data_IF_498721417886
#
_entry.id   IF_498721417886
#
_cell.length_a   1.000
_cell.length_b   1.000
_cell.length_c   1.000
_cell.angle_alpha   90.00
_cell.angle_beta   90.00
_cell.angle_gamma   90.00
#
_symmetry.space_group_name_H-M   'P 1'
#
loop_
_entity.id
_entity.type
_entity.pdbx_description
1 polymer ?
#
# COMPACT_ATOMS: atom_id res chain seq x y z
N UNK A 1 3.42 -16.07 -11.14
CA UNK A 1 3.07 -14.79 -11.44
C UNK A 1 2.53 -14.36 -10.34
N UNK A 2 2.06 -14.35 -9.68
CA UNK A 2 1.56 -13.63 -8.63
C UNK A 2 2.37 -12.91 -7.63
N UNK A 3 3.70 -13.44 -7.49
CA UNK A 3 4.30 -12.68 -6.55
C UNK A 3 5.11 -11.73 -7.25
N UNK A 4 5.64 -11.77 -8.69
CA UNK A 4 5.94 -10.47 -9.35
C UNK A 4 5.55 -9.55 -9.47
N UNK A 5 4.01 -9.21 -9.80
CA UNK A 5 3.22 -8.72 -9.71
C UNK A 5 2.94 -7.43 -9.00
N UNK A 6 2.61 -8.22 -7.67
CA UNK A 6 1.96 -7.69 -6.27
C UNK A 6 3.20 -7.04 -5.57
N UNK A 7 3.84 -7.83 -5.61
CA UNK A 7 5.45 -8.07 -5.02
C UNK A 7 6.16 -6.54 -5.49
N UNK A 8 6.45 -6.68 -6.59
CA UNK A 8 7.04 -6.02 -7.30
C UNK A 8 6.67 -4.60 -7.53
N UNK A 9 5.44 -4.54 -7.71
CA UNK A 9 4.43 -3.11 -7.60
C UNK A 9 4.82 -2.37 -6.42
N UNK A 10 4.58 -2.89 -5.46
CA UNK A 10 4.60 -2.57 -3.84
C UNK A 10 5.57 -2.22 -3.25
N UNK A 11 6.68 -2.72 -3.96
CA UNK A 11 8.68 -2.71 -3.92
C UNK A 11 8.91 -1.60 -4.72
N UNK A 12 8.80 -1.29 -5.62
CA UNK A 12 8.93 -0.16 -6.59
C UNK A 12 8.05 1.22 -5.56
N UNK A 13 6.82 1.01 -5.47
CA UNK A 13 5.98 1.75 -4.44
C UNK A 13 6.72 2.54 -3.35
N UNK A 14 6.98 1.72 -2.44
CA UNK A 14 7.16 1.67 -1.32
C UNK A 14 8.84 2.09 -1.13
N UNK A 15 9.62 1.04 -1.17
CA UNK A 15 11.14 0.93 -1.20
C UNK A 15 11.31 2.07 -2.16
N UNK A 16 11.46 2.03 -3.48
CA UNK A 16 11.82 3.34 -4.30
C UNK A 16 11.26 4.47 -4.38
N UNK A 17 10.11 4.39 -5.07
CA UNK A 17 9.26 6.05 -5.03
C UNK A 17 8.92 6.41 -3.75
N UNK A 18 8.73 5.95 -2.39
CA UNK A 18 8.50 6.86 -1.36
C UNK A 18 9.61 6.76 -0.17
N UNK A 19 10.97 6.03 -0.82
CA UNK A 19 11.69 5.62 0.33
C UNK A 19 11.25 5.63 1.44
N UNK A 20 10.33 4.81 2.00
CA UNK A 20 9.79 4.69 3.17
C UNK A 20 10.79 4.14 4.11
N UNK A 21 10.93 4.90 5.19
CA UNK A 21 11.90 4.77 6.49
C UNK A 21 11.56 3.59 7.88
N UNK A 22 12.18 3.12 8.45
CA UNK A 22 11.62 2.76 9.75
C UNK A 22 11.93 4.09 10.67
N UNK A 23 10.72 3.20 11.34
CA UNK A 23 9.27 4.44 12.23
C UNK A 23 8.51 5.38 11.73
N UNK A 24 8.59 5.39 10.22
CA UNK A 24 7.47 6.16 9.48
C UNK A 24 6.34 5.31 9.32
N UNK A 25 4.78 6.03 9.67
CA UNK A 25 3.54 5.21 9.70
C UNK A 25 2.99 5.12 7.87
N UNK A 26 2.53 4.07 7.86
CA UNK A 26 2.18 4.11 6.62
C UNK A 26 0.78 3.36 6.69
N UNK A 27 0.38 4.34 5.35
CA UNK A 27 -1.13 3.41 5.38
C UNK A 27 -1.32 2.83 4.49
N UNK A 28 -2.12 1.77 4.43
CA UNK A 28 -2.73 0.72 3.47
C UNK A 28 -4.16 0.91 2.60
N UNK A 29 -4.49 1.62 2.04
CA UNK A 29 -5.89 1.32 1.50
C UNK A 29 -6.08 0.26 0.61
N UNK A 30 -7.22 -0.86 0.62
CA UNK A 30 -7.42 -2.08 -0.16
C UNK A 30 -6.56 -3.23 0.33
N UNK A 31 -6.18 -2.73 1.61
CA UNK A 31 -4.87 -3.71 2.04
C UNK A 31 -4.81 -5.06 2.17
N UNK A 32 -6.36 -5.82 2.33
CA UNK A 32 -6.34 -7.38 1.94
C UNK A 32 -5.93 -7.79 0.43
N UNK A 33 -5.71 -6.71 -0.95
CA UNK A 33 -6.03 -6.91 -2.01
C UNK A 33 -4.57 -7.69 -2.04
N UNK A 34 -4.25 -8.03 -3.44
CA UNK A 34 -2.76 -8.54 -3.46
C UNK A 34 -1.85 -7.81 -3.30
N UNK A 35 -1.74 -6.69 -3.94
CA UNK A 35 -0.67 -4.97 -4.17
C UNK A 35 -0.37 -4.70 -2.62
N UNK A 36 -1.84 -4.58 -1.90
CA UNK A 36 -2.24 -4.17 -0.29
C UNK A 36 -1.49 -5.09 0.60
N UNK A 37 -1.86 -6.25 0.33
CA UNK A 37 -1.27 -7.07 1.15
C UNK A 37 0.45 -7.15 1.31
N UNK A 38 1.06 -7.10 -0.17
CA UNK A 38 2.65 -7.34 -0.50
C UNK A 38 3.21 -5.53 0.16
N UNK A 39 2.29 -4.90 0.00
CA UNK A 39 2.58 -3.82 0.86
C UNK A 39 2.54 -3.10 2.37
N UNK A 40 1.95 -4.26 2.88
CA UNK A 40 1.63 -4.86 4.15
C UNK A 40 3.07 -5.34 4.91
N UNK A 41 3.11 -5.99 4.13
CA UNK A 41 4.62 -6.93 4.57
C UNK A 41 5.84 -6.37 3.79
N UNK A 42 5.97 -5.31 2.61
CA UNK A 42 7.03 -4.57 2.49
C UNK A 42 7.33 -3.77 3.56
N UNK A 43 6.24 -3.01 3.98
CA UNK A 43 6.12 -1.60 4.99
C UNK A 43 6.65 -2.51 5.99
N UNK A 44 6.16 -3.32 6.58
CA UNK A 44 7.01 -4.04 8.54
C UNK A 44 8.11 -4.80 7.82
N UNK A 45 8.87 -4.95 6.73
CA UNK A 45 9.88 -5.07 6.34
C UNK A 45 11.40 -4.54 6.20
N UNK A 46 10.29 -3.23 6.23
CA UNK A 46 11.42 -2.21 5.96
C UNK A 46 11.28 -1.19 7.85
N UNK A 47 10.59 -1.84 8.66
CA UNK A 47 10.04 -1.62 10.15
C UNK A 47 9.40 -0.21 10.11
N UNK A 48 8.59 -0.10 9.16
CA UNK A 48 7.61 0.86 9.47
C UNK A 48 6.32 0.77 10.10
N UNK A 49 5.56 1.65 10.78
CA UNK A 49 4.27 1.43 11.65
C UNK A 49 3.21 1.64 10.30
N UNK A 50 2.24 -0.06 10.15
CA UNK A 50 1.17 0.13 9.20
C UNK A 50 0.16 -0.05 9.84
N UNK A 51 -0.90 0.55 9.09
CA UNK A 51 -1.96 1.30 9.18
C UNK A 51 -3.09 0.37 8.19
N UNK A 52 -3.59 -0.91 8.25
CA UNK A 52 -4.45 -1.49 7.25
C UNK A 52 -5.47 -0.88 7.13
N UNK A 53 -6.28 -0.34 6.02
CA UNK A 53 -7.57 -0.10 5.98
C UNK A 53 -8.33 -1.04 4.60
N UNK A 54 -9.24 -1.69 4.95
CA UNK A 54 -10.00 -2.51 3.92
C UNK A 54 -11.54 -2.56 4.87
N UNK A 55 -12.68 -3.19 3.72
CA UNK A 55 -13.74 -3.15 4.35
C UNK A 55 -14.25 -4.33 4.57
N UNK A 56 -13.95 -5.20 5.41
CA UNK A 56 -14.30 -5.77 6.57
C UNK A 56 -13.25 -6.78 7.54
N UNK A 57 -13.51 -6.35 8.85
CA UNK A 57 -13.18 -7.42 9.82
C UNK A 57 -12.69 -8.44 9.15
N UNK A 58 -13.03 -9.43 8.32
CA UNK A 58 -12.23 -10.40 7.87
C UNK A 58 -11.25 -10.35 6.93
N UNK A 59 -11.32 -9.19 6.32
CA UNK A 59 -10.16 -8.93 5.39
C UNK A 59 -8.52 -8.38 6.46
N UNK A 60 -9.57 -7.72 7.27
CA UNK A 60 -8.26 -6.67 8.36
C UNK A 60 -7.69 -7.88 9.01
N UNK A 61 -8.53 -9.19 10.04
CA UNK A 61 -8.16 -9.90 10.46
C UNK A 61 -6.93 -10.57 9.84
N UNK A 62 -6.87 -10.80 8.43
CA UNK A 62 -5.89 -10.96 7.54
C UNK A 62 -4.67 -10.32 7.26
N UNK A 63 -5.14 -8.88 7.07
CA UNK A 63 -3.69 -7.64 7.29
C UNK A 63 -2.93 -7.83 8.72
N UNK A 64 -3.85 -8.26 9.74
CA UNK A 64 -3.32 -8.52 11.22
C UNK A 64 -2.09 -9.55 11.10
N UNK A 65 -2.53 -10.73 10.48
CA UNK A 65 -1.88 -11.65 10.69
C UNK A 65 -0.82 -11.62 9.42
N UNK A 66 -0.15 -10.45 9.38
CA UNK A 66 0.62 -10.35 7.74
C UNK A 66 1.26 -8.90 8.84
N UNK A 67 1.04 -8.79 9.63
CA UNK A 67 1.75 -7.64 10.35
C UNK A 67 1.45 -5.97 10.67
N UNK A 68 0.23 -5.84 10.08
CA UNK A 68 -0.22 -5.00 10.55
C UNK A 68 -0.80 -4.07 12.15
N UNK A 69 -0.06 -2.98 12.37
CA UNK A 69 -0.05 -2.69 13.53
C UNK A 69 -1.16 -1.97 13.90
N UNK A 70 -2.19 -1.48 13.11
CA UNK A 70 -3.28 -1.01 13.12
C UNK A 70 -4.41 -1.01 11.88
N UNK A 71 -5.68 -1.13 12.05
CA UNK A 71 -6.99 -1.48 11.43
C UNK A 71 -7.84 -0.47 11.45
N UNK A 72 -8.43 -0.25 10.21
CA UNK A 72 -9.69 0.63 9.94
C UNK A 72 -10.21 -0.15 8.85
N UNK A 73 -11.77 -0.13 9.37
CA UNK A 73 -12.75 -0.91 8.61
C UNK A 73 -13.57 0.51 8.43
N UNK A 74 -13.50 0.75 6.89
CA UNK A 74 -13.92 1.68 6.34
C UNK A 74 -15.39 2.16 6.02
N UNK A 75 -15.87 1.19 6.24
CA UNK A 75 -17.32 0.66 5.79
C UNK A 75 -18.18 0.81 6.64
N UNK A 76 -17.11 1.01 7.94
CA UNK A 76 -17.91 1.07 9.43
C UNK A 76 -17.63 2.32 10.38
N UNK A 77 -16.45 2.68 10.34
CA UNK A 77 -15.76 3.90 10.74
C UNK A 77 -15.07 5.20 9.93
N UNK A 78 -15.24 6.21 10.00
CA UNK A 78 -15.03 7.59 9.50
C UNK A 78 -13.58 7.10 9.35
N UNK A 79 -12.51 7.79 7.74
CA UNK A 79 -11.32 7.10 7.63
C UNK A 79 -10.20 8.05 8.05
N UNK A 80 -10.81 9.61 8.28
CA UNK A 80 -10.25 10.43 9.09
C UNK A 80 -10.23 10.66 10.29
N UNK A 81 -11.03 9.98 10.89
CA UNK A 81 -11.26 10.48 12.60
C UNK A 81 -10.79 8.96 13.13
N UNK A 82 -10.26 8.05 12.41
CA UNK A 82 -9.97 6.78 12.28
C UNK A 82 -8.38 7.10 12.59
N UNK A 83 -7.77 7.87 11.34
CA UNK A 83 -6.30 7.95 11.33
C UNK A 83 -6.04 9.19 12.36
N UNK A 84 -6.83 10.40 12.63
CA UNK A 84 -6.59 11.14 13.65
C UNK A 84 -6.47 10.49 15.20
N UNK A 85 -7.44 9.68 15.40
CA UNK A 85 -7.52 8.78 16.37
C UNK A 85 -6.01 8.03 16.93
N UNK A 86 -5.38 7.33 15.20
CA UNK A 86 -4.50 6.02 15.45
C UNK A 86 -3.08 6.89 15.06
N UNK A 87 -3.30 8.36 14.25
CA UNK A 87 -1.74 8.71 14.59
C UNK A 87 -1.35 10.11 15.51
N UNK A 88 -2.64 10.07 16.34
CA UNK A 88 -2.54 11.40 17.26
C UNK A 88 -2.74 12.40 16.64
N UNK A 89 -3.36 12.44 15.35
CA UNK A 89 -3.60 13.98 14.73
C UNK A 89 -2.44 14.12 13.98
N UNK A 90 -1.10 13.48 13.77
CA UNK A 90 0.14 13.31 13.24
C UNK A 90 -0.27 13.32 11.60
N UNK A 91 -1.26 12.37 11.72
CA UNK A 91 -1.59 11.47 9.78
C UNK A 91 -0.62 10.54 9.58
N UNK A 92 -0.54 9.96 8.50
CA UNK A 92 0.29 9.10 7.94
C UNK A 92 1.34 9.62 7.24
N UNK A 93 2.70 9.15 7.15
CA UNK A 93 3.98 9.92 6.60
C UNK A 93 4.13 9.42 5.00
N UNK A 94 3.47 8.14 4.95
CA UNK A 94 3.36 7.20 3.43
C UNK A 94 1.38 6.74 3.12
N UNK A 95 1.51 7.33 2.28
CA UNK A 95 -0.03 6.62 1.78
C UNK A 95 -0.02 5.97 0.38
N UNK A 96 -0.24 4.35 0.28
CA UNK A 96 0.25 3.61 -0.85
C UNK A 96 -1.94 3.28 -0.87
N UNK A 97 -2.34 4.02 -2.19
CA UNK A 97 -3.70 4.09 -2.37
C UNK A 97 -3.37 3.31 -3.74
N UNK A 98 -4.30 1.93 -3.95
CA UNK A 98 -4.83 1.07 -4.82
C UNK A 98 -5.87 1.15 -5.70
N UNK A 99 -6.53 2.04 -4.37
CA UNK A 99 -8.63 2.01 -4.10
C UNK A 99 -8.57 3.36 -5.11
N UNK A 100 -8.58 4.38 -4.87
CA UNK A 100 -8.93 6.00 -5.66
C UNK A 100 -10.49 6.20 -4.92
N UNK A 101 -10.95 6.48 -5.75
CA UNK A 101 -12.48 6.91 -5.74
C UNK A 101 -12.98 7.95 -4.27
N UNK A 102 -13.70 7.32 -3.90
CA UNK A 102 -14.04 8.00 -2.58
C UNK A 102 -12.88 8.28 -1.34
N UNK A 103 -12.51 7.32 -1.06
CA UNK A 103 -11.44 7.19 -0.26
C UNK A 103 -9.90 8.08 -0.53
N UNK A 104 -9.97 8.32 -1.46
CA UNK A 104 -8.64 9.29 -2.13
C UNK A 104 -8.54 10.92 -1.23
N UNK A 105 -9.59 11.66 -1.58
CA UNK A 105 -9.53 12.60 -0.73
C UNK A 105 -9.42 12.71 0.76
N UNK A 106 -10.20 11.87 1.82
CA UNK A 106 -10.46 11.60 2.89
C UNK A 106 -9.05 11.38 3.69
N UNK A 107 -8.03 10.21 2.88
CA UNK A 107 -6.74 9.89 3.02
C UNK A 107 -5.80 10.87 2.95
N UNK A 108 -6.00 11.38 1.54
CA UNK A 108 -5.35 12.98 1.26
C UNK A 108 -4.87 14.03 2.48
N UNK A 109 -6.22 14.46 3.00
CA UNK A 109 -6.10 15.51 3.93
C UNK A 109 -5.89 15.02 5.28
N UNK A 110 -5.91 13.72 5.05
CA UNK A 110 -5.03 13.17 6.54
C UNK A 110 -3.43 12.83 7.03
N UNK A 111 -3.26 12.65 5.27
CA UNK A 111 -1.61 13.13 5.24
C UNK A 111 -0.78 13.57 6.30
N UNK A 112 0.43 13.77 6.77
CA UNK A 112 1.44 13.92 7.57
C UNK A 112 2.11 15.05 6.76
N UNK A 113 2.54 16.28 7.50
CA UNK A 113 3.42 17.40 6.82
C UNK A 113 4.34 16.43 5.76
N UNK A 114 4.49 16.85 4.95
CA UNK A 114 5.73 16.26 3.39
C UNK A 114 5.32 14.89 3.68
N UNK A 115 4.39 14.48 3.53
CA UNK A 115 3.68 13.37 3.13
C UNK A 115 3.91 12.63 1.87
N UNK A 116 4.12 11.27 1.24
CA UNK A 116 3.87 10.67 -0.08
C UNK A 116 2.80 10.00 -0.36
N UNK A 117 2.02 10.32 -1.54
CA UNK A 117 0.57 10.32 -1.45
C UNK A 117 0.93 8.86 -2.86
N UNK A 118 0.97 7.79 -2.57
CA UNK A 118 1.32 6.82 -3.66
C UNK A 118 -0.07 6.50 -4.72
N UNK A 119 -0.06 6.84 -5.82
CA UNK A 119 -1.20 6.54 -6.71
C UNK A 119 -0.58 5.17 -7.66
N UNK A 120 -1.49 3.88 -7.34
CA UNK A 120 -1.40 2.71 -7.46
C UNK A 120 -2.32 2.56 -8.47
N UNK A 121 -3.63 2.35 -8.05
CA UNK A 121 -4.51 2.27 -9.06
C UNK A 121 -6.00 2.85 -8.84
N UNK A 122 -6.82 2.35 -9.53
CA UNK A 122 -8.23 2.53 -9.29
C UNK A 122 -9.04 2.03 -9.29
N UNK A 123 -9.30 1.18 -7.82
CA UNK A 123 -9.98 -0.40 -7.63
C UNK A 123 -11.51 0.41 -7.39
N UNK A 124 -11.73 1.20 -7.12
CA UNK A 124 -12.94 1.97 -6.86
C UNK A 124 -13.99 1.84 -8.09
N UNK A 125 -12.55 2.24 -9.05
CA UNK A 125 -13.77 2.65 -10.48
C UNK A 125 -13.35 4.51 -11.17
N UNK A 126 -14.13 5.28 -10.01
CA UNK A 126 -13.52 6.78 -11.00
C UNK A 126 -12.65 6.77 -10.28
N UNK A 127 -11.97 7.56 -10.93
CA UNK A 127 -10.14 8.13 -10.61
C UNK A 127 -11.00 9.88 -9.87
N UNK A 128 -10.13 9.84 -8.70
CA UNK A 128 -10.57 10.72 -8.02
C UNK A 128 -10.12 12.36 -8.48
N UNK A 129 -10.42 13.40 -8.30
CA UNK A 129 -10.09 14.87 -8.37
C UNK A 129 -9.85 15.96 -7.39
N UNK A 130 -8.32 15.26 -6.85
CA UNK A 130 -7.75 16.18 -5.67
C UNK A 130 -7.46 17.73 -5.95
N UNK A 131 -8.23 18.90 -4.85
CA UNK A 131 -8.01 20.06 -4.65
C UNK A 131 -6.46 20.58 -5.02
N UNK A 132 -5.37 21.06 -6.19
CA UNK A 132 -4.40 21.17 -5.95
C UNK A 132 -4.20 22.23 -4.63
N UNK A 133 -5.00 22.69 -3.85
CA UNK A 133 -4.56 23.56 -2.64
C UNK A 133 -3.91 22.43 -1.59
N UNK A 134 -4.30 21.22 -1.20
CA UNK A 134 -4.05 20.19 -0.70
C UNK A 134 -2.48 19.84 -0.28
N UNK A 135 -2.12 19.64 -1.80
CA UNK A 135 -0.48 19.18 -1.31
C UNK A 135 0.46 20.25 -1.28
N UNK A 136 -0.66 21.66 -1.94
CA UNK A 136 0.24 23.26 -1.12
C UNK A 136 0.40 23.00 0.41
N UNK A 137 -0.83 23.16 1.26
CA UNK A 137 -1.13 22.82 2.48
C UNK A 137 -0.37 22.43 3.20
N UNK A 138 -0.13 20.65 2.92
CA UNK A 138 0.86 19.81 3.39
C UNK A 138 2.09 19.74 3.00
N UNK A 139 2.51 20.54 2.41
CA UNK A 139 4.16 20.29 1.62
C UNK A 139 4.00 18.82 1.08
N UNK A 140 2.96 18.49 1.08
CA UNK A 140 2.70 16.81 0.44
C UNK A 140 3.39 16.17 -0.92
N UNK A 141 4.33 15.30 -1.45
CA UNK A 141 3.63 14.81 -2.54
C UNK A 141 2.88 13.99 -2.96
N UNK A 142 2.26 14.23 -4.82
CA UNK A 142 1.36 12.87 -5.20
C UNK A 142 2.30 11.97 -5.93
N UNK A 143 2.52 10.96 -6.47
CA UNK A 143 3.63 10.26 -6.65
C UNK A 143 2.92 9.14 -7.65
N UNK A 144 2.87 8.93 -8.58
CA UNK A 144 2.44 7.70 -10.05
C UNK A 144 3.82 6.64 -9.49
N UNK A 145 2.85 5.41 -9.26
CA UNK A 145 3.38 4.32 -9.42
C UNK A 145 3.00 3.26 -10.54
N UNK A 146 4.20 3.32 -11.74
CA UNK A 146 3.74 1.98 -12.85
C UNK A 146 4.80 1.37 -12.94
N UNK A 147 4.63 -0.10 -12.10
CA UNK A 147 5.58 -0.94 -12.72
C UNK A 147 6.34 -1.16 -13.59
N UNK A 148 5.07 -1.43 -14.47
CA UNK A 148 5.07 -2.23 -15.86
C UNK A 148 6.47 -1.04 -16.67
N UNK A 149 6.03 0.26 -16.72
CA UNK A 149 7.17 1.39 -17.52
C UNK A 149 8.44 0.95 -16.16
N UNK A 150 8.17 1.28 -15.31
CA UNK A 150 9.72 1.00 -14.54
C UNK A 150 10.77 -0.10 -14.97
N UNK A 151 10.14 -1.42 -14.84
CA UNK A 151 10.67 -2.82 -15.24
C UNK A 151 11.28 -2.88 -16.36
N UNK A 152 10.39 -2.20 -17.27
CA UNK A 152 11.12 -2.35 -18.87
C UNK A 152 12.06 -0.61 -19.04
N UNK A 153 11.44 0.42 -18.78
CA UNK A 153 12.70 1.00 -18.42
C UNK A 153 14.27 1.53 -17.30
N UNK A 154 14.11 0.51 -16.57
CA UNK A 154 14.90 0.49 -15.60
C UNK A 154 15.07 -1.18 -15.20
N UNK A 155 15.00 -1.73 -15.61
CA UNK A 155 15.53 -3.40 -15.96
C UNK A 155 16.50 -3.63 -14.84
N UNK A 156 17.83 -3.56 -14.23
CA UNK A 156 18.45 -3.77 -13.78
C UNK A 156 17.83 -3.38 -12.02
N UNK A 157 17.53 -1.72 -11.69
CA UNK A 157 16.96 -1.71 -10.44
C UNK A 157 15.97 -2.57 -10.57
N UNK A 158 14.82 -2.75 -11.13
CA UNK A 158 13.86 -4.08 -10.77
C UNK A 158 14.37 -5.39 -10.70
N UNK A 159 15.26 -5.62 -11.41
CA UNK A 159 15.82 -7.02 -11.11
C UNK A 159 16.55 -7.14 -9.60
N UNK A 160 17.30 -6.08 -9.02
CA UNK A 160 17.49 -5.33 -7.53
C UNK A 160 16.43 -5.51 -6.77
N UNK A 161 15.43 -5.27 -6.89
CA UNK A 161 14.40 -5.38 -6.02
C UNK A 161 13.90 -6.40 -6.15
N UNK A 162 13.66 -7.29 -6.85
CA UNK A 162 13.33 -8.72 -7.56
C UNK A 162 14.41 -9.57 -6.35
N UNK A 163 15.33 -9.22 -6.49
CA UNK A 163 15.73 -10.16 -5.27
C UNK A 163 16.02 -9.76 -3.78
N UNK A 164 16.15 -8.68 -3.57
CA UNK A 164 15.65 -7.96 -2.32
C UNK A 164 14.16 -8.67 -1.62
N UNK A 165 13.27 -8.31 -2.72
CA UNK A 165 12.44 -9.51 -2.37
C UNK A 165 11.80 -11.02 -2.32
N UNK A 166 13.42 -11.56 -2.78
CA UNK A 166 13.48 -13.11 -2.85
C UNK A 166 14.35 -13.18 -1.43
N UNK A 167 15.10 -12.31 -1.57
CA UNK A 167 15.83 -12.10 0.46
C UNK A 167 14.87 -12.11 1.22
N UNK A 168 14.21 -11.39 1.70
CA UNK A 168 12.92 -11.64 2.76
C UNK A 168 12.47 -12.47 2.70
N UNK A 169 12.18 -13.09 1.59
CA UNK A 169 10.74 -14.07 1.34
C UNK A 169 12.09 -15.60 2.40
N UNK A 170 12.93 -15.76 1.75
CA UNK A 170 14.20 -16.55 2.66
C UNK A 170 14.33 -16.94 3.59
N UNK A 171 14.07 -14.97 4.16
CA UNK A 171 14.51 -14.45 5.76
C UNK A 171 12.83 -15.07 6.43
N UNK A 172 12.19 -15.23 5.44
CA UNK A 172 10.44 -15.29 6.22
C UNK A 172 9.96 -14.06 6.86
N UNK A 173 10.22 -12.53 6.14
CA UNK A 173 10.02 -11.58 6.22
C UNK A 173 8.92 -11.32 5.41
N UNK A 174 8.74 -11.89 4.75
CA UNK A 174 7.51 -11.51 3.64
C UNK A 174 7.30 -13.01 3.36
N UNK A 175 5.52 -13.48 3.12
CA UNK A 175 5.14 -14.65 3.06
C UNK A 175 4.00 -14.46 2.34
N UNK A 176 4.06 -14.44 1.12
CA UNK A 176 2.65 -13.97 0.21
C UNK A 176 1.58 -15.21 -0.21
N UNK A 177 0.89 -14.92 0.28
CA UNK A 177 -0.93 -15.37 0.74
C UNK A 177 -0.62 -16.29 -0.79
N UNK A 178 -1.47 -17.43 -0.89
CA UNK A 178 -2.13 -18.08 -1.61
C UNK A 178 -3.27 -18.49 -1.43
N UNK A 179 -4.16 -17.88 -1.30
CA UNK A 179 -6.13 -17.77 -1.18
C UNK A 179 -6.69 -19.29 -1.47
N UNK A 180 -5.76 -19.58 -3.24
CA UNK A 180 -6.26 -20.44 -4.01
C UNK A 180 -6.29 -20.96 -5.00
N UNK A 181 -6.00 -22.77 -4.62
CA UNK A 181 -5.08 -22.99 -6.14
C UNK A 181 -6.00 -23.59 -7.11
N UNK A 182 -5.94 -23.73 -8.67
CA UNK A 182 -6.71 -24.32 -9.37
C UNK A 182 -5.69 -25.01 -10.08
N UNK A 183 -6.19 -26.04 -10.76
CA UNK A 183 -6.07 -26.95 -11.62
C UNK A 183 -5.87 -26.07 -13.23
N UNK A 184 -5.00 -26.23 -14.37
CA UNK A 184 -5.39 -25.81 -15.38
C UNK A 184 -6.42 -26.06 -16.05
N UNK A 185 -7.29 -26.69 -15.86
CA UNK A 185 -8.76 -26.47 -16.68
C UNK A 185 -9.42 -25.74 -16.03
N UNK A 186 -9.27 -25.27 -14.79
CA UNK A 186 -9.98 -24.70 -14.03
C UNK A 186 -9.70 -22.94 -14.34
N UNK A 187 -8.78 -22.60 -15.14
CA UNK A 187 -8.18 -21.37 -14.77
C UNK A 187 -8.88 -20.60 -15.64
N UNK A 188 -10.07 -20.91 -16.83
CA UNK A 188 -11.05 -19.59 -17.37
C UNK A 188 -12.17 -19.52 -16.02
N UNK A 189 -12.22 -19.91 -14.93
CA UNK A 189 -13.05 -19.67 -13.81
C UNK A 189 -12.49 -18.41 -12.79
#
# INVERSE_FOLDING_TARGET
AVFTLAYGTSWHAVRDRAALKAGETMLVLGAAGGVGLAAVEIGKALGARVIAAASSDAKLNICKQHGADALINYETEDLREALKRITEGRGPDVIFDPVGGQFAEPAFRSIAWRGRYLVIGFAAGPIPALPWNLPLLKGASIMGVFWGEFAKREPKANMGGIMELMGWMAEGKIRPLISRTYSLDEAPQ
#
